data_IF_180579682827
#
_entry.id   IF_180579682827
#
_cell.length_a   1.000
_cell.length_b   1.000
_cell.length_c   1.000
_cell.angle_alpha   90.00
_cell.angle_beta   90.00
_cell.angle_gamma   90.00
#
_symmetry.space_group_name_H-M   'P 1'
#
loop_
_entity.id
_entity.type
_entity.pdbx_description
1 polymer ?
#
# COMPACT_ATOMS: atom_id res chain seq x y z
N UNK A 1 7.92 -4.23 -13.10
CA UNK A 1 7.05 -4.32 -14.29
C UNK A 1 5.87 -3.82 -13.85
N UNK A 2 5.35 -3.38 -14.87
CA UNK A 2 3.57 -2.41 -14.21
C UNK A 2 3.11 -3.64 -15.69
N UNK A 3 1.97 -4.43 -14.91
CA UNK A 3 0.76 -4.78 -15.71
C UNK A 3 -0.39 -4.11 -15.71
N UNK A 4 -0.97 -3.70 -16.97
CA UNK A 4 -2.39 -2.43 -17.06
C UNK A 4 -3.42 -3.67 -17.87
N UNK A 5 -4.34 -3.54 -17.71
CA UNK A 5 -5.70 -4.43 -17.91
C UNK A 5 -6.80 -3.39 -17.67
N UNK A 6 -7.73 -2.97 -19.14
CA UNK A 6 -8.67 -2.44 -19.08
C UNK A 6 -10.38 -2.83 -19.01
N UNK A 7 -11.06 -2.29 -18.50
CA UNK A 7 -12.45 -2.93 -18.37
C UNK A 7 -13.42 -1.93 -18.73
N UNK A 8 -14.73 -1.97 -19.24
CA UNK A 8 -15.86 -0.77 -19.00
C UNK A 8 -16.25 -1.15 -17.53
N UNK A 9 -17.15 0.12 -17.43
CA UNK A 9 -17.85 -0.06 -16.08
C UNK A 9 -18.71 -1.13 -15.91
N UNK A 10 -19.44 -1.87 -16.62
CA UNK A 10 -19.48 -3.04 -15.99
C UNK A 10 -18.33 -4.32 -15.90
N UNK A 11 -17.29 -4.14 -15.93
CA UNK A 11 -16.38 -5.27 -15.55
C UNK A 11 -15.97 -6.13 -16.57
N UNK A 12 -16.47 -6.10 -17.82
CA UNK A 12 -15.77 -6.70 -19.13
C UNK A 12 -14.50 -5.94 -19.67
N UNK A 13 -13.77 -7.20 -19.43
CA UNK A 13 -12.27 -6.40 -19.60
C UNK A 13 -12.11 -6.06 -21.21
N UNK A 14 -11.59 -5.07 -21.91
CA UNK A 14 -11.16 -4.65 -23.20
C UNK A 14 -10.43 -5.65 -24.03
N UNK A 15 -9.92 -6.95 -23.90
CA UNK A 15 -9.16 -7.90 -24.03
C UNK A 15 -10.08 -8.62 -24.90
N UNK A 16 -9.25 -9.38 -26.04
CA UNK A 16 -10.18 -10.38 -27.25
C UNK A 16 -10.87 -11.10 -26.54
N UNK A 17 -12.45 -11.56 -26.90
CA UNK A 17 -13.57 -11.84 -26.73
C UNK A 17 -13.19 -13.75 -25.55
N UNK A 18 -13.68 -13.35 -24.95
CA UNK A 18 -14.11 -14.57 -23.86
C UNK A 18 -13.59 -14.70 -22.35
N UNK A 19 -13.18 -13.76 -21.71
CA UNK A 19 -12.92 -13.52 -20.32
C UNK A 19 -13.99 -13.13 -19.71
N UNK A 20 -13.75 -13.84 -18.07
CA UNK A 20 -14.75 -13.25 -17.51
C UNK A 20 -15.10 -11.92 -16.55
N UNK A 21 -16.35 -11.63 -16.37
CA UNK A 21 -16.45 -10.46 -15.97
C UNK A 21 -15.84 -9.97 -14.47
N UNK A 22 -15.10 -9.55 -14.38
CA UNK A 22 -14.40 -8.97 -12.69
C UNK A 22 -15.56 -7.95 -12.34
N UNK A 23 -16.16 -8.85 -11.05
CA UNK A 23 -16.50 -8.74 -10.03
C UNK A 23 -16.60 -7.00 -9.12
N UNK A 24 -15.47 -7.38 -8.69
CA UNK A 24 -14.80 -5.74 -8.01
C UNK A 24 -14.94 -4.56 -9.08
N UNK A 25 -14.72 -5.01 -10.01
CA UNK A 25 -14.69 -3.70 -11.15
C UNK A 25 -16.25 -3.31 -11.75
N UNK A 26 -17.62 -4.30 -11.37
CA UNK A 26 -18.31 -4.14 -11.42
C UNK A 26 -18.82 -3.33 -10.24
N UNK A 27 -18.52 -3.70 -9.11
CA UNK A 27 -18.66 -3.36 -7.70
C UNK A 27 -18.83 -1.98 -7.82
N UNK A 28 -17.36 -1.47 -7.89
CA UNK A 28 -16.81 -0.13 -7.94
C UNK A 28 -17.62 0.87 -8.86
N UNK A 29 -18.11 0.63 -10.26
CA UNK A 29 -18.88 0.84 -11.34
C UNK A 29 -20.12 1.35 -10.53
N UNK A 30 -21.24 0.15 -9.72
CA UNK A 30 -21.92 0.42 -9.31
C UNK A 30 -22.02 1.50 -7.78
N UNK A 31 -20.99 1.75 -7.29
CA UNK A 31 -20.82 2.34 -6.05
C UNK A 31 -20.05 3.87 -6.17
N UNK A 32 -19.61 3.72 -7.34
CA UNK A 32 -19.05 5.27 -7.75
C UNK A 32 -17.45 5.19 -6.82
N UNK A 33 -16.98 3.99 -7.27
CA UNK A 33 -16.00 3.80 -6.28
C UNK A 33 -14.64 4.68 -7.66
N UNK A 34 -13.67 5.71 -7.66
CA UNK A 34 -12.99 6.34 -8.58
C UNK A 34 -11.47 5.74 -8.46
N UNK A 35 -11.31 5.36 -7.07
CA UNK A 35 -9.75 5.21 -7.09
C UNK A 35 -10.37 3.78 -5.95
N UNK A 36 -8.83 2.82 -6.33
CA UNK A 36 -8.66 2.15 -5.34
C UNK A 36 -7.51 1.51 -5.05
N UNK A 37 -6.71 1.52 -4.02
CA UNK A 37 -5.11 0.89 -3.58
C UNK A 37 -5.34 0.05 -2.64
N UNK A 38 -4.52 -1.28 -3.13
CA UNK A 38 -4.23 -2.11 -2.05
C UNK A 38 -2.32 -2.24 -2.02
N UNK A 39 -2.16 -2.34 -0.74
CA UNK A 39 -1.07 -2.59 -0.37
C UNK A 39 -0.27 -3.88 -0.40
N UNK A 40 0.60 -4.41 -0.73
CA UNK A 40 0.74 -5.98 -0.38
C UNK A 40 2.59 -6.15 -0.98
N UNK A 41 2.59 -7.52 -1.24
CA UNK A 41 4.05 -8.07 -1.95
C UNK A 41 3.54 -7.17 -3.53
N UNK A 42 2.66 -7.20 -4.02
CA UNK A 42 2.46 -6.34 -4.96
C UNK A 42 1.19 -5.35 -5.08
N UNK A 43 1.82 -4.30 -5.24
CA UNK A 43 0.73 -3.21 -4.97
C UNK A 43 -0.34 -2.90 -6.76
N UNK A 44 -1.81 -3.35 -6.14
CA UNK A 44 -3.01 -3.27 -6.88
C UNK A 44 -3.73 -1.85 -7.20
N UNK A 45 -3.28 -1.07 -8.16
CA UNK A 45 -3.91 0.37 -8.43
C UNK A 45 -5.30 0.09 -9.31
N UNK A 46 -6.60 0.30 -8.84
CA UNK A 46 -7.58 0.09 -9.87
C UNK A 46 -8.45 1.41 -10.16
N UNK A 47 -8.15 2.82 -11.06
CA UNK A 47 -8.70 3.81 -11.53
C UNK A 47 -9.68 4.14 -12.40
N UNK A 48 -10.49 4.77 -11.94
CA UNK A 48 -11.86 5.20 -12.88
C UNK A 48 -11.53 6.44 -14.25
N UNK A 49 -11.46 6.20 -15.54
CA UNK A 49 -11.11 7.49 -16.18
C UNK A 49 -12.43 7.40 -17.03
N UNK A 50 -12.42 8.34 -17.99
CA UNK A 50 -13.52 8.49 -19.53
C UNK A 50 -13.18 8.53 -20.39
N UNK A 51 -13.57 8.36 -21.47
CA UNK A 51 -12.80 7.91 -22.91
C UNK A 51 -13.12 7.94 -24.25
N UNK A 52 -13.35 8.10 -24.74
CA UNK A 52 -14.13 8.05 -26.38
C UNK A 52 -13.45 6.92 -27.28
N UNK A 53 -14.16 5.80 -28.09
CA UNK A 53 -13.89 5.04 -28.80
C UNK A 53 -13.52 5.38 -29.88
N UNK A 54 -13.64 6.91 -30.55
CA UNK A 54 -13.44 7.59 -31.82
C UNK A 54 -14.08 8.97 -31.43
N UNK A 55 -13.23 10.00 -32.38
CA UNK A 55 -13.35 11.64 -32.56
C UNK A 55 -14.69 11.79 -32.27
N UNK A 56 -15.84 11.31 -33.00
CA UNK A 56 -17.10 11.44 -32.83
C UNK A 56 -17.55 10.43 -32.06
N UNK A 57 -17.26 9.73 -31.25
CA UNK A 57 -18.19 8.76 -30.37
C UNK A 57 -18.70 9.28 -29.41
N UNK A 58 -19.67 8.47 -28.67
CA UNK A 58 -20.12 8.75 -27.30
C UNK A 58 -18.82 8.73 -26.21
N UNK A 59 -18.63 9.85 -25.30
CA UNK A 59 -17.73 8.95 -24.04
C UNK A 59 -17.89 8.33 -23.29
N UNK A 60 -17.69 6.97 -22.95
CA UNK A 60 -17.51 6.35 -22.00
C UNK A 60 -17.00 6.28 -21.10
N UNK A 61 -17.49 5.10 -20.18
CA UNK A 61 -16.62 4.69 -18.35
C UNK A 61 -16.29 3.59 -18.60
N UNK A 62 -14.53 3.69 -18.00
CA UNK A 62 -13.44 2.45 -18.05
C UNK A 62 -12.98 2.62 -16.67
N UNK A 63 -12.26 1.93 -16.20
CA UNK A 63 -11.63 1.42 -15.32
C UNK A 63 -10.31 0.51 -15.53
N UNK A 64 -9.12 1.32 -15.29
CA UNK A 64 -7.79 0.49 -15.50
C UNK A 64 -7.55 -0.36 -14.07
N UNK A 65 -7.02 -1.82 -14.52
CA UNK A 65 -6.54 -2.19 -13.54
C UNK A 65 -4.75 -2.33 -13.35
N UNK A 66 -3.92 -1.36 -12.63
CA UNK A 66 -2.57 -1.82 -12.78
C UNK A 66 -1.86 -2.54 -11.64
N UNK A 67 -0.75 -3.32 -11.87
CA UNK A 67 -0.10 -4.25 -10.71
C UNK A 67 0.94 -4.11 -11.12
N UNK A 68 1.61 -3.74 -9.84
CA UNK A 68 3.29 -3.67 -9.42
C UNK A 68 4.01 -4.41 -8.64
N UNK A 69 5.17 -5.07 -8.87
CA UNK A 69 5.77 -6.03 -8.27
C UNK A 69 6.75 -4.58 -7.01
N UNK A 70 6.30 -3.36 -7.33
CA UNK A 70 7.60 -2.71 -6.09
C UNK A 70 6.41 -0.92 -5.89
N UNK A 71 6.78 -0.49 -5.35
CA UNK A 71 5.80 0.57 -4.62
C UNK A 71 5.46 1.30 -5.92
N UNK A 72 4.75 1.67 -6.64
CA UNK A 72 4.29 1.89 -7.39
C UNK A 72 4.47 3.66 -7.82
N UNK A 73 5.19 4.21 -8.60
CA UNK A 73 4.71 5.54 -9.26
C UNK A 73 3.69 6.06 -9.64
N UNK A 74 2.62 6.51 -8.94
CA UNK A 74 1.22 7.00 -9.64
C UNK A 74 1.72 7.27 -10.97
N UNK A 75 2.25 8.24 -11.06
CA UNK A 75 3.02 9.06 -12.60
C UNK A 75 3.34 7.91 -13.71
N UNK A 76 3.98 6.71 -13.34
CA UNK A 76 4.24 5.31 -14.04
C UNK A 76 3.15 4.76 -14.70
N UNK A 77 2.46 4.57 -13.44
CA UNK A 77 0.90 3.87 -13.70
C UNK A 77 0.05 5.20 -14.64
N UNK A 78 -0.55 6.06 -14.47
CA UNK A 78 -1.01 6.76 -15.32
C UNK A 78 -0.48 7.53 -16.63
N UNK A 79 0.58 6.88 -16.62
CA UNK A 79 1.22 6.60 -18.10
C UNK A 79 1.29 5.26 -19.02
N UNK A 80 1.43 4.26 -18.25
CA UNK A 80 0.97 2.82 -18.67
C UNK A 80 -0.02 2.73 -18.86
N UNK A 81 -1.16 3.32 -18.41
CA UNK A 81 -2.77 3.55 -18.17
C UNK A 81 -2.58 4.02 -19.70
N UNK A 82 -2.12 5.28 -19.98
CA UNK A 82 -2.53 6.09 -21.21
C UNK A 82 -2.14 5.19 -22.73
N UNK A 83 -0.86 5.13 -22.77
CA UNK A 83 -0.34 3.58 -23.55
C UNK A 83 -0.99 2.94 -23.83
N UNK A 84 -1.89 2.20 -22.65
CA UNK A 84 -2.74 0.71 -23.04
C UNK A 84 -3.94 1.47 -23.15
N UNK A 85 -4.48 2.31 -23.27
CA UNK A 85 -5.72 2.63 -23.48
C UNK A 85 -5.88 3.72 -25.06
N UNK A 86 -4.61 4.61 -25.40
CA UNK A 86 -4.06 4.96 -26.23
C UNK A 86 -4.14 4.06 -27.81
N UNK A 87 -2.62 3.16 -27.57
CA UNK A 87 -2.25 2.71 -28.26
C UNK A 87 -2.49 1.52 -28.61
N UNK A 88 -3.20 0.41 -27.42
CA UNK A 88 -3.88 -0.46 -27.66
C UNK A 88 -5.36 -0.89 -28.15
N UNK A 89 -5.77 0.25 -27.48
CA UNK A 89 -7.78 -0.25 -27.34
C UNK A 89 -7.76 0.55 -28.01
N UNK A 90 -7.56 1.65 -28.98
CA UNK A 90 -7.89 2.72 -29.78
C UNK A 90 -8.42 4.10 -28.88
N UNK A 91 -8.27 4.09 -27.57
CA UNK A 91 -9.27 4.94 -26.84
C UNK A 91 -8.52 6.76 -26.85
N UNK A 92 -9.67 7.58 -26.82
CA UNK A 92 -9.03 8.64 -26.46
C UNK A 92 -9.14 9.22 -25.00
N UNK A 93 -8.33 9.03 -24.28
CA UNK A 93 -8.73 9.52 -22.97
C UNK A 93 -9.18 10.82 -22.72
N UNK A 94 -10.16 11.14 -22.18
CA UNK A 94 -10.75 12.37 -21.72
C UNK A 94 -9.62 13.48 -20.74
N UNK A 95 -9.20 14.14 -21.13
CA UNK A 95 -8.41 14.79 -20.06
C UNK A 95 -9.25 16.57 -20.27
N UNK A 96 -9.99 16.27 -18.94
CA UNK A 96 -10.40 17.34 -18.11
C UNK A 96 -9.63 18.16 -17.37
N UNK A 97 -9.47 19.62 -17.97
CA UNK A 97 -8.53 20.36 -16.96
C UNK A 97 -9.08 20.58 -15.95
N UNK A 98 -10.39 20.50 -15.41
CA UNK A 98 -11.03 20.83 -14.29
C UNK A 98 -10.58 20.45 -12.75
N UNK A 99 -9.48 19.02 -13.35
CA UNK A 99 -9.79 18.37 -11.90
C UNK A 99 -11.07 17.42 -11.71
N UNK A 100 -12.35 17.61 -12.09
CA UNK A 100 -13.46 16.66 -12.14
C UNK A 100 -12.99 15.00 -11.93
N UNK A 101 -11.89 14.49 -12.45
CA UNK A 101 -11.32 13.06 -12.64
C UNK A 101 -10.01 13.16 -11.84
N UNK A 102 -10.51 11.96 -10.94
CA UNK A 102 -9.60 11.33 -10.20
C UNK A 102 -8.09 10.59 -11.21
N UNK A 103 -8.46 10.66 -12.15
CA UNK A 103 -7.23 9.82 -13.70
C UNK A 103 -6.96 10.99 -13.78
N UNK A 104 -6.64 12.35 -13.88
CA UNK A 104 -6.36 13.57 -14.13
C UNK A 104 -5.37 13.78 -12.78
N UNK A 105 -5.42 13.59 -11.62
CA UNK A 105 -4.87 14.05 -10.23
C UNK A 105 -3.52 13.11 -10.09
N UNK A 106 -3.50 11.97 -10.72
CA UNK A 106 -2.32 11.41 -10.67
C UNK A 106 -1.13 11.68 -10.96
N UNK A 107 -1.30 12.63 -11.85
CA UNK A 107 0.24 12.77 -12.52
C UNK A 107 0.82 14.55 -11.94
N UNK A 108 -0.12 14.37 -10.85
CA UNK A 108 -0.20 15.90 -9.94
C UNK A 108 0.70 16.13 -8.88
N UNK A 109 2.04 16.68 -8.87
CA UNK A 109 3.02 16.53 -7.27
C UNK A 109 1.84 17.66 -6.34
N UNK A 110 1.17 17.15 -5.65
CA UNK A 110 0.69 18.35 -4.53
C UNK A 110 1.22 18.33 -3.13
N UNK A 111 1.40 19.35 -2.71
CA UNK A 111 2.27 19.97 -1.83
C UNK A 111 1.75 20.53 -0.72
N UNK A 112 -0.22 20.09 -0.67
CA UNK A 112 -0.54 20.99 0.61
C UNK A 112 -0.29 20.06 1.35
N UNK A 113 -0.45 20.33 2.98
CA UNK A 113 -0.64 19.49 3.66
C UNK A 113 -2.10 18.93 4.31
N UNK A 114 -3.11 17.82 4.03
CA UNK A 114 -4.36 17.71 4.47
C UNK A 114 -4.66 17.39 5.46
N UNK A 115 -3.93 16.43 6.46
CA UNK A 115 -3.68 15.95 7.17
C UNK A 115 -2.74 16.97 8.02
N UNK A 116 -2.62 17.33 9.60
CA UNK A 116 -1.84 17.65 10.44
C UNK A 116 -1.25 16.10 10.63
N UNK A 117 0.45 16.46 11.67
CA UNK A 117 0.69 15.31 11.81
C UNK A 117 0.55 14.96 12.87
N UNK A 118 -0.48 15.10 14.12
CA UNK A 118 -1.04 14.52 14.65
C UNK A 118 -2.34 13.69 14.31
N UNK A 119 -3.05 14.43 13.13
CA UNK A 119 -4.21 13.36 12.24
C UNK A 119 -3.66 12.57 11.99
N UNK A 120 -2.40 12.58 11.01
CA UNK A 120 -2.09 11.61 10.78
C UNK A 120 -1.32 10.24 11.55
N UNK A 121 -0.64 10.70 12.41
CA UNK A 121 -0.33 9.42 13.79
C UNK A 121 -1.50 9.03 14.40
N UNK A 122 -2.33 9.53 14.31
CA UNK A 122 -4.32 8.73 14.97
C UNK A 122 -4.46 7.84 13.90
N UNK A 123 -4.57 8.64 12.71
CA UNK A 123 -4.95 7.79 11.20
C UNK A 123 -4.19 6.27 11.43
N UNK A 124 -3.03 6.33 11.31
CA UNK A 124 -2.12 5.63 11.36
C UNK A 124 -2.48 4.24 12.65
N UNK A 125 -2.13 4.89 13.92
CA UNK A 125 -2.72 4.33 14.88
C UNK A 125 -4.03 3.22 14.41
N UNK A 126 -5.47 4.11 14.29
CA UNK A 126 -6.39 3.06 14.20
C UNK A 126 -6.38 2.57 13.14
N UNK A 127 -6.10 2.35 11.80
CA UNK A 127 -5.63 1.47 10.92
C UNK A 127 -4.85 0.15 11.08
N UNK A 128 -3.64 0.83 11.88
CA UNK A 128 -2.67 -0.41 12.29
C UNK A 128 -3.73 -1.21 13.34
N UNK A 129 -4.65 -1.13 14.01
CA UNK A 129 -5.33 -1.84 15.12
C UNK A 129 -6.22 -2.24 14.20
N UNK A 130 -6.69 -2.44 12.61
CA UNK A 130 -7.79 -2.83 11.78
C UNK A 130 -9.27 -1.91 12.19
N UNK A 131 -9.66 -0.23 12.34
CA UNK A 131 -10.44 0.55 12.56
C UNK A 131 -10.65 0.54 10.91
N UNK A 132 -11.93 0.72 10.73
CA UNK A 132 -12.00 0.95 9.28
C UNK A 132 -11.96 2.75 9.24
N UNK A 133 -11.79 3.41 8.73
CA UNK A 133 -11.86 4.91 8.70
C UNK A 133 -12.72 5.34 7.43
N UNK A 134 -13.61 6.59 7.61
CA UNK A 134 -14.29 7.06 6.55
C UNK A 134 -13.54 8.66 6.94
N UNK A 135 -13.15 9.26 5.78
CA UNK A 135 -13.24 10.57 5.76
C UNK A 135 -13.94 11.19 4.61
N UNK A 136 -14.69 12.80 4.93
CA UNK A 136 -14.73 13.61 3.92
C UNK A 136 -13.73 14.76 3.39
N UNK A 137 -13.75 14.74 1.94
CA UNK A 137 -12.94 15.83 1.28
C UNK A 137 -13.26 16.87 0.21
N UNK A 138 -12.99 17.92 -0.07
CA UNK A 138 -13.69 18.83 -1.05
C UNK A 138 -13.10 18.06 -2.26
N UNK A 139 -11.77 17.63 -2.76
CA UNK A 139 -11.32 17.05 -4.62
C UNK A 139 -10.07 16.25 -3.95
N UNK A 140 -10.33 15.71 -5.36
CA UNK A 140 -9.65 14.26 -5.22
C UNK A 140 -7.95 14.70 -4.94
N UNK A 141 -7.72 15.95 -5.37
CA UNK A 141 -5.91 16.36 -4.48
C UNK A 141 -6.14 16.58 -3.07
N UNK A 142 -6.82 16.55 -2.27
CA UNK A 142 -6.72 16.43 -1.04
C UNK A 142 -6.92 14.88 -0.44
N UNK A 143 -7.72 14.02 -1.39
CA UNK A 143 -7.72 12.73 -1.29
C UNK A 143 -6.56 12.19 -1.22
N UNK A 144 -5.84 12.27 -2.49
CA UNK A 144 -4.63 11.75 -2.92
C UNK A 144 -3.68 12.16 -2.23
N UNK A 145 -3.35 13.42 -1.73
CA UNK A 145 -2.40 14.00 -1.09
C UNK A 145 -2.57 13.00 0.53
N UNK A 146 -3.68 12.92 0.83
CA UNK A 146 -4.09 11.93 2.50
C UNK A 146 -3.53 10.71 2.09
N UNK A 147 -4.07 10.01 1.26
CA UNK A 147 -3.02 8.76 1.10
C UNK A 147 -1.62 9.00 0.55
N UNK A 148 -1.38 9.48 0.31
CA UNK A 148 0.19 9.94 0.09
C UNK A 148 1.03 10.38 1.99
N UNK A 149 0.61 11.04 2.30
CA UNK A 149 0.82 11.79 3.66
C UNK A 149 0.23 10.29 5.16
N UNK A 150 -0.42 9.26 4.88
CA UNK A 150 -0.88 8.11 5.59
C UNK A 150 0.98 7.14 5.68
N UNK A 151 1.73 7.50 6.47
CA UNK A 151 3.16 6.64 6.24
C UNK A 151 2.57 5.29 6.83
N UNK A 152 3.11 4.27 6.52
CA UNK A 152 3.34 2.72 7.21
C UNK A 152 2.21 1.83 6.85
N UNK A 153 1.52 1.93 6.08
CA UNK A 153 0.59 1.29 5.38
C UNK A 153 0.98 -0.11 5.28
N UNK A 154 0.43 -1.05 6.18
CA UNK A 154 0.40 -2.42 6.28
C UNK A 154 0.37 -3.30 4.76
N UNK A 155 1.15 -3.97 4.90
CA UNK A 155 0.83 -4.95 3.37
C UNK A 155 -1.08 -5.19 3.43
N UNK A 156 -1.50 -5.68 2.75
CA UNK A 156 -3.11 -6.12 2.77
C UNK A 156 -3.97 -4.45 3.30
N UNK A 157 -3.64 -3.44 3.27
CA UNK A 157 -4.40 -2.10 3.34
C UNK A 157 -4.91 -2.19 2.44
N UNK A 158 -6.31 -1.42 2.11
CA UNK A 158 -7.17 -1.04 0.88
C UNK A 158 -7.50 0.12 1.31
N UNK A 159 -7.43 1.20 0.31
CA UNK A 159 -8.37 2.23 0.49
C UNK A 159 -8.79 1.96 -1.00
N UNK A 160 -10.03 3.33 -0.25
CA UNK A 160 -10.59 3.67 -2.01
C UNK A 160 -11.36 4.84 -1.57
N UNK A 161 -11.44 5.75 -2.97
CA UNK A 161 -11.86 7.25 -3.10
C UNK A 161 -13.09 6.96 -4.02
N UNK A 162 -13.99 7.64 -3.46
CA UNK A 162 -15.67 7.39 -4.11
C UNK A 162 -15.64 8.64 -4.55
N UNK A 163 -16.96 8.90 -4.86
CA UNK A 163 -17.25 10.01 -5.72
C UNK A 163 -18.96 10.68 -5.20
N UNK A 164 -19.14 11.38 -4.41
CA UNK A 164 -20.77 11.52 -3.92
C UNK A 164 -20.90 11.80 -2.25
N UNK A 165 -21.84 12.57 -2.04
CA UNK A 165 -22.29 11.92 -0.38
C UNK A 165 -22.86 11.22 -0.60
N UNK A 166 -22.53 10.21 0.42
CA UNK A 166 -23.86 9.09 0.69
C UNK A 166 -23.55 7.61 1.34
N UNK A 167 -24.23 6.83 2.03
CA UNK A 167 -24.14 5.53 3.13
C UNK A 167 -23.07 5.15 2.28
N UNK A 168 -21.78 4.86 2.53
CA UNK A 168 -21.60 3.41 2.10
C UNK A 168 -22.10 2.28 1.74
N UNK A 169 -21.98 1.56 0.86
CA UNK A 169 -22.90 0.02 0.52
C UNK A 169 -22.23 -0.81 1.42
N UNK A 170 -22.43 -2.28 2.22
CA UNK A 170 -21.78 -2.69 2.81
C UNK A 170 -20.59 -3.62 1.97
N UNK A 171 -20.52 -3.47 0.17
CA UNK A 171 -19.56 -3.67 -0.86
C UNK A 171 -18.14 -2.89 -0.06
N UNK A 172 -18.64 -1.84 0.36
CA UNK A 172 -16.93 -0.77 0.91
C UNK A 172 -16.34 -1.70 2.08
N UNK A 173 -17.35 -2.16 3.00
CA UNK A 173 -16.20 -3.41 3.70
C UNK A 173 -15.46 -3.91 4.05
N UNK A 174 -14.94 -4.15 2.38
CA UNK A 174 -13.97 -4.58 2.17
C UNK A 174 -12.26 -3.71 2.26
N UNK A 175 -12.80 -1.86 2.40
CA UNK A 175 -11.41 -0.91 2.63
C UNK A 175 -11.62 -0.40 3.57
N UNK A 176 -10.16 -1.11 4.29
CA UNK A 176 -9.43 -0.12 5.79
C UNK A 176 -10.16 1.38 5.35
N UNK A 177 -9.98 2.05 4.34
CA UNK A 177 -10.23 3.33 4.60
C UNK A 177 -10.69 4.05 3.21
N UNK A 178 -11.99 4.62 3.63
CA UNK A 178 -12.63 4.77 2.50
C UNK A 178 -12.75 6.83 2.58
N UNK A 179 -12.46 7.17 1.38
CA UNK A 179 -12.28 8.77 1.50
C UNK A 179 -13.53 9.28 0.31
N UNK A 180 -14.38 10.01 0.73
CA UNK A 180 -15.50 10.71 0.12
C UNK A 180 -15.02 12.18 -0.41
N UNK A 181 -15.46 11.91 -1.76
CA UNK A 181 -15.10 13.38 -2.52
C UNK A 181 -16.50 13.95 -2.56
N UNK A 182 -17.10 15.28 -1.61
CA UNK A 182 -18.24 15.85 -1.45
C UNK A 182 -18.29 17.33 -1.44
N UNK A 183 -18.53 18.14 -0.87
CA UNK A 183 -18.99 19.56 -0.28
C UNK A 183 -18.38 19.56 0.72
N UNK A 184 -17.27 19.13 1.42
CA UNK A 184 -16.84 19.31 2.39
C UNK A 184 -15.72 20.84 2.66
N UNK A 185 -15.56 21.15 3.27
CA UNK A 185 -14.51 22.56 4.03
C UNK A 185 -12.95 21.91 4.06
N UNK A 186 -13.12 20.69 4.86
CA UNK A 186 -11.67 20.11 4.91
C UNK A 186 -11.68 18.62 5.33
N UNK A 187 -10.39 18.08 5.56
CA UNK A 187 -10.97 16.97 5.84
C UNK A 187 -11.57 16.33 7.15
N UNK A 188 -12.28 16.07 6.78
CA UNK A 188 -13.30 15.92 8.26
C UNK A 188 -14.12 14.37 7.96
N UNK A 189 -13.64 13.64 9.31
CA UNK A 189 -13.55 12.25 9.97
C UNK A 189 -15.37 11.90 9.92
N UNK A 190 -15.50 10.90 8.90
CA UNK A 190 -17.15 10.69 8.87
C UNK A 190 -17.85 9.12 10.02
N UNK A 191 -18.45 9.55 10.56
CA UNK A 191 -19.54 8.51 11.03
C UNK A 191 -18.94 7.98 12.13
N UNK A 192 -18.63 6.56 12.72
CA UNK A 192 -17.54 5.88 13.52
C UNK A 192 -15.84 7.18 13.77
N UNK A 193 -16.06 7.44 12.46
CA UNK A 193 -14.62 8.03 12.44
C UNK A 193 -14.35 9.54 13.05
N UNK A 194 -15.38 9.74 13.75
CA UNK A 194 -15.93 11.10 14.41
C UNK A 194 -15.12 10.49 15.85
N UNK A 195 -15.85 9.79 16.45
CA UNK A 195 -15.85 9.43 17.82
C UNK A 195 -13.75 8.80 17.70
N UNK A 196 -13.85 8.24 16.88
CA UNK A 196 -12.41 7.37 16.77
C UNK A 196 -11.45 8.51 17.03
N UNK A 197 -11.54 9.79 15.88
CA UNK A 197 -10.83 10.80 15.97
C UNK A 197 -10.48 11.59 16.83
N UNK A 198 -11.41 11.84 17.78
CA UNK A 198 -11.55 12.66 18.73
C UNK A 198 -10.75 12.05 20.22
N UNK A 199 -9.51 12.59 20.54
CA UNK A 199 -8.47 11.97 21.50
C UNK A 199 -8.87 12.03 22.97
N UNK A 200 -10.22 12.71 22.82
CA UNK A 200 -10.52 13.10 24.30
C UNK A 200 -11.75 11.87 24.86
N UNK A 201 -12.50 11.21 23.67
CA UNK A 201 -13.02 9.55 23.60
C UNK A 201 -12.13 8.28 24.27
N UNK A 202 -11.14 8.95 24.35
CA UNK A 202 -10.24 7.53 24.48
C UNK A 202 -10.51 7.39 26.24
N UNK A 203 -11.28 7.05 26.85
CA UNK A 203 -12.11 6.75 28.01
C UNK A 203 -11.57 6.27 29.17
N UNK A 204 -10.78 7.02 30.39
CA UNK A 204 -10.26 7.11 31.23
C UNK A 204 -10.33 6.12 32.33
N UNK A 205 -10.39 4.48 31.02
CA UNK A 205 -11.22 3.38 31.96
C UNK A 205 -10.25 2.44 32.53
N UNK A 206 -9.08 2.61 32.87
CA UNK A 206 -8.09 1.85 33.83
C UNK A 206 -7.14 2.63 34.43
N UNK A 207 -6.74 2.15 35.24
CA UNK A 207 -6.39 2.19 36.85
C UNK A 207 -5.85 3.51 36.95
N UNK A 208 -6.21 3.86 38.32
CA UNK A 208 -5.76 4.84 39.15
C UNK A 208 -5.24 4.33 40.06
N UNK A 209 -3.44 4.48 39.38
CA UNK A 209 -2.98 4.22 40.60
C UNK A 209 -1.77 5.64 40.43
N UNK A 210 -1.82 6.12 41.34
CA UNK A 210 -1.69 7.18 41.57
C UNK A 210 0.38 6.92 41.72
N UNK A 211 1.12 7.07 40.49
CA UNK A 211 2.22 7.46 40.62
C UNK A 211 2.94 8.57 40.59
N UNK A 212 3.34 9.49 41.78
CA UNK A 212 4.15 10.36 42.48
C UNK A 212 5.05 10.43 41.23
N UNK A 213 5.30 11.35 40.40
CA UNK A 213 6.67 11.89 39.98
C UNK A 213 8.01 12.12 40.66
N UNK A 214 8.63 10.94 40.65
CA UNK A 214 9.92 10.93 41.00
C UNK A 214 11.02 10.86 39.81
N UNK A 215 11.70 11.58 39.86
CA UNK A 215 12.35 12.06 38.31
C UNK A 215 13.61 11.20 38.60
N UNK A 216 13.96 10.41 37.31
CA UNK A 216 14.62 9.56 37.16
C UNK A 216 14.59 7.75 37.51
N UNK A 217 13.87 7.63 36.61
CA UNK A 217 14.22 6.08 35.93
C UNK A 217 13.18 5.62 34.50
N UNK A 218 14.44 5.61 33.80
CA UNK A 218 13.66 5.12 32.24
C UNK A 218 13.11 3.20 32.53
N UNK A 219 12.00 3.32 32.25
CA UNK A 219 11.37 2.07 32.12
C UNK A 219 11.57 1.24 31.15
N UNK A 220 12.75 0.39 31.16
CA UNK A 220 13.28 -0.59 30.12
C UNK A 220 12.95 -1.62 30.23
N UNK A 221 11.29 -1.98 30.40
CA UNK A 221 10.54 -2.85 30.67
C UNK A 221 9.85 -3.45 29.34
N UNK A 222 9.06 -2.63 28.72
CA UNK A 222 8.40 -2.72 27.41
C UNK A 222 9.08 -2.61 25.95
N UNK A 223 10.46 -2.37 26.13
CA UNK A 223 11.13 -2.76 24.83
C UNK A 223 11.90 -4.25 25.04
N UNK A 224 12.03 -4.85 25.97
CA UNK A 224 12.78 -6.36 26.12
C UNK A 224 11.73 -7.43 25.20
N UNK A 225 10.27 -7.33 25.35
CA UNK A 225 9.56 -8.42 24.62
C UNK A 225 9.99 -8.62 23.18
N UNK A 226 10.43 -7.70 22.37
CA UNK A 226 11.03 -7.58 20.79
C UNK A 226 12.29 -7.83 20.63
N UNK A 227 13.42 -7.53 21.18
CA UNK A 227 14.46 -7.72 21.43
C UNK A 227 15.21 -9.54 21.72
N UNK A 228 14.34 -9.85 22.68
CA UNK A 228 15.02 -11.28 22.85
C UNK A 228 14.68 -12.18 21.91
N UNK A 229 14.16 -11.93 21.09
CA UNK A 229 13.92 -13.13 19.75
C UNK A 229 14.91 -12.52 18.69
N UNK A 230 15.40 -11.69 18.20
CA UNK A 230 16.47 -10.79 17.27
C UNK A 230 17.98 -11.32 17.86
N UNK A 231 18.18 -11.39 18.93
CA UNK A 231 19.74 -12.13 19.95
C UNK A 231 20.05 -13.03 19.59
N UNK A 232 18.54 -13.82 20.14
CA UNK A 232 18.73 -15.23 20.22
C UNK A 232 18.55 -16.03 18.85
N UNK A 233 18.02 -15.35 17.07
CA UNK A 233 18.46 -15.93 16.35
C UNK A 233 19.72 -15.53 15.69
N UNK A 234 20.12 -14.58 15.94
CA UNK A 234 21.65 -14.53 15.68
C UNK A 234 22.44 -14.66 15.92
N UNK A 235 22.18 -15.47 17.43
CA UNK A 235 23.59 -16.65 18.07
C UNK A 235 22.80 -17.90 17.81
N UNK A 236 21.52 -18.32 17.70
CA UNK A 236 21.48 -19.62 16.51
C UNK A 236 22.09 -19.79 14.93
N UNK A 237 22.05 -18.62 14.42
CA UNK A 237 22.79 -18.70 13.18
C UNK A 237 23.89 -18.43 12.98
N UNK A 238 24.72 -17.90 13.92
CA UNK A 238 26.34 -17.59 14.11
C UNK A 238 26.44 -19.42 14.66
N UNK A 239 26.31 -20.19 15.55
CA UNK A 239 26.62 -21.07 15.91
C UNK A 239 26.60 -22.43 15.07
N UNK A 240 25.31 -22.58 14.37
CA UNK A 240 24.91 -23.28 12.86
C UNK A 240 26.21 -22.77 12.05
N UNK A 241 26.19 -21.22 11.56
CA UNK A 241 27.85 -21.30 10.64
C UNK A 241 29.08 -21.71 11.31
N UNK A 242 29.31 -21.76 12.54
CA UNK A 242 30.83 -21.95 12.79
C UNK A 242 30.58 -23.56 13.02
N UNK A 243 28.97 -24.50 13.29
CA UNK A 243 29.22 -25.67 12.99
C UNK A 243 29.38 -26.23 11.62
N UNK A 244 28.55 -25.32 10.85
CA UNK A 244 29.21 -25.75 9.12
C UNK A 244 30.37 -25.73 8.81
N UNK A 245 31.33 -24.50 8.79
CA UNK A 245 32.18 -24.42 8.69
C UNK A 245 33.79 -25.25 9.37
N UNK A 246 33.72 -25.86 10.45
CA UNK A 246 33.85 -26.98 11.26
C UNK A 246 34.09 -28.31 10.45
N UNK A 247 32.73 -28.63 10.56
CA UNK A 247 32.34 -30.24 9.12
C UNK A 247 33.14 -30.02 8.10
N UNK A 248 33.32 -28.70 7.59
CA UNK A 248 33.60 -28.40 5.99
C UNK A 248 35.66 -28.63 6.36
N UNK A 249 35.96 -27.73 7.32
CA UNK A 249 37.24 -28.29 7.79
C UNK A 249 37.97 -29.72 7.83
N UNK A 250 36.96 -30.29 8.61
CA UNK A 250 37.20 -31.67 9.46
C UNK A 250 36.81 -32.71 7.51
N UNK A 251 36.00 -32.27 6.64
CA UNK A 251 36.06 -33.00 5.88
C UNK A 251 36.91 -32.59 4.79
N UNK A 252 37.70 -31.03 4.85
CA UNK A 252 38.91 -30.85 4.09
C UNK A 252 40.39 -31.86 4.88
N UNK A 253 40.60 -31.64 5.76
CA UNK A 253 41.38 -32.54 6.77
C UNK A 253 41.71 -34.13 6.54
N UNK A 254 40.57 -34.80 6.02
CA UNK A 254 40.59 -36.05 6.11
C UNK A 254 40.59 -36.34 4.52
N UNK A 255 40.66 -35.73 3.65
CA UNK A 255 40.64 -35.86 2.20
C UNK A 255 41.71 -35.22 1.21
N UNK A 256 43.12 -35.35 2.37
CA UNK A 256 44.26 -35.40 1.70
C UNK A 256 45.21 -36.47 1.48
N UNK A 257 44.91 -37.51 0.99
CA UNK A 257 45.64 -38.58 1.08
C UNK A 257 47.20 -38.51 -0.18
N UNK A 258 48.00 -37.99 0.58
CA UNK A 258 49.27 -37.90 -0.19
C UNK A 258 50.31 -36.94 0.07
N UNK A 259 50.57 -36.70 1.56
CA UNK A 259 51.77 -36.56 1.87
C UNK A 259 53.20 -37.11 2.73
N UNK A 260 53.01 -38.14 2.65
CA UNK A 260 53.96 -39.08 2.64
C UNK A 260 55.22 -39.59 1.55
N UNK A 261 55.52 -38.34 0.55
CA UNK A 261 56.82 -38.64 -0.28
C UNK A 261 57.44 -37.16 -0.38
N UNK A 262 58.30 -36.77 0.29
CA UNK A 262 59.49 -36.18 0.52
C UNK A 262 60.45 -36.80 1.08
N UNK A 263 60.77 -37.35 1.69
CA UNK A 263 62.22 -37.94 2.46
C UNK A 263 62.74 -38.98 1.32
N UNK A 264 63.44 -38.09 0.50
CA UNK A 264 65.20 -38.41 0.12
C UNK A 264 65.33 -38.01 -1.42
N UNK A 265 66.31 -37.59 -1.70
CA UNK A 265 67.34 -36.83 -2.61
C UNK A 265 67.65 -35.23 -2.33
N UNK A 266 68.15 -34.42 -1.75
CA UNK A 266 69.58 -34.51 -2.82
C UNK A 266 71.15 -34.13 -2.05
N UNK A 267 71.74 -35.20 -2.22
CA UNK A 267 73.14 -34.98 -2.27
C UNK A 267 73.53 -34.52 -3.55
N UNK A 268 74.86 -33.87 -3.46
CA UNK A 268 76.29 -33.37 -4.44
C UNK A 268 75.64 -31.52 -4.88
N UNK A 269 76.70 -30.79 -4.22
CA UNK A 269 78.54 -31.08 -4.23
C UNK A 269 78.29 -30.42 -2.59
#
# INVERSE_FOLDING_TARGET
MTSVQIYDSQGYPLSEQGDARDRTIQEMGQYGVVFSLEFGSVTEVIVYFRGYESQSGRMEQYYARAISDMQPDLTDINSAIISKAEQRHGLEIEESASGENFFNTLQKSIKREVASRDQCNRINYLLSRGHQLRFGIPSYEEGLQLISQIQGMKPGLRVAVVQGEGRVPDSLGQYDLVIEKGDYVSLEPLDRTEELMDPSTVDHSTDDRTISVDNRTINLTAALESIAISVGVIVLLSLLYVAVALIGLHYLNTSLPGAEVIKNTIWIW
#
